data_IF_066490669340
#
_entry.id   IF_066490669340
#
_cell.length_a   1.000
_cell.length_b   1.000
_cell.length_c   1.000
_cell.angle_alpha   90.00
_cell.angle_beta   90.00
_cell.angle_gamma   90.00
#
_symmetry.space_group_name_H-M   'P 1'
#
loop_
_entity.id
_entity.type
_entity.pdbx_description
1 polymer ?
#
# COMPACT_ATOMS: atom_id res chain seq x y z
N UNK A 1 -25.65 -79.50 45.15
CA UNK A 1 -26.61 -79.99 44.95
C UNK A 1 -27.31 -78.53 45.22
N UNK A 2 -28.14 -78.49 44.04
CA UNK A 2 -29.35 -77.20 43.73
C UNK A 2 -28.81 -76.27 43.55
N UNK A 3 -29.01 -75.64 42.45
CA UNK A 3 -30.11 -75.51 41.32
C UNK A 3 -30.88 -74.23 41.73
N UNK A 4 -31.09 -73.43 40.32
CA UNK A 4 -32.22 -72.60 40.04
C UNK A 4 -32.19 -71.25 39.88
N UNK A 5 -32.27 -70.72 38.72
CA UNK A 5 -33.09 -70.37 37.81
C UNK A 5 -33.93 -69.58 38.18
N UNK A 6 -34.39 -68.01 37.54
CA UNK A 6 -34.90 -66.96 37.36
C UNK A 6 -34.76 -65.71 37.58
N UNK A 7 -35.32 -65.36 36.41
CA UNK A 7 -36.15 -64.70 35.21
C UNK A 7 -35.59 -62.61 35.35
N UNK A 8 -35.43 -62.59 34.20
CA UNK A 8 -35.91 -61.99 33.14
C UNK A 8 -36.62 -60.52 33.65
N UNK A 9 -36.15 -59.35 33.83
CA UNK A 9 -37.00 -58.08 33.71
C UNK A 9 -36.39 -57.05 32.67
N UNK A 10 -36.85 -57.12 31.26
CA UNK A 10 -35.72 -55.81 30.31
C UNK A 10 -36.41 -54.53 30.87
N UNK A 11 -35.47 -53.88 31.04
CA UNK A 11 -35.64 -52.29 31.27
C UNK A 11 -34.79 -52.07 30.12
N UNK A 12 -35.46 -51.34 28.94
CA UNK A 12 -34.53 -50.93 27.84
C UNK A 12 -34.73 -49.43 28.13
N UNK A 13 -33.59 -48.34 28.25
CA UNK A 13 -33.40 -47.34 28.81
C UNK A 13 -32.89 -47.14 27.58
N UNK A 14 -33.74 -46.72 26.25
CA UNK A 14 -33.13 -45.59 25.25
C UNK A 14 -32.31 -44.49 25.57
N UNK A 15 -31.25 -44.71 25.51
CA UNK A 15 -30.21 -43.61 25.40
C UNK A 15 -30.39 -43.12 24.00
N UNK A 16 -31.16 -41.82 24.08
CA UNK A 16 -31.08 -40.95 22.88
C UNK A 16 -30.46 -40.24 23.32
N UNK A 17 -29.23 -40.45 22.21
CA UNK A 17 -27.95 -39.73 21.73
C UNK A 17 -28.92 -37.93 21.38
N UNK A 18 -28.59 -37.26 22.08
CA UNK A 18 -29.30 -36.19 21.89
C UNK A 18 -28.19 -35.66 20.97
N UNK A 19 -28.07 -35.81 19.76
CA UNK A 19 -27.06 -35.01 18.43
C UNK A 19 -26.70 -33.45 19.30
N UNK A 20 -25.99 -32.96 19.65
CA UNK A 20 -26.06 -31.84 19.65
C UNK A 20 -25.48 -31.52 18.56
N UNK A 21 -26.09 -30.28 18.05
CA UNK A 21 -25.44 -29.87 16.68
C UNK A 21 -24.40 -29.42 17.24
N UNK A 22 -23.15 -29.72 16.16
CA UNK A 22 -21.95 -29.69 16.22
C UNK A 22 -21.80 -28.22 15.69
N UNK A 23 -21.92 -27.43 16.36
CA UNK A 23 -21.69 -25.52 16.13
C UNK A 23 -20.41 -25.46 15.66
N UNK A 24 -20.34 -26.33 14.39
CA UNK A 24 -18.95 -25.85 13.78
C UNK A 24 -18.24 -24.06 13.83
N UNK A 25 -17.54 -23.82 15.11
CA UNK A 25 -16.91 -22.66 15.19
C UNK A 25 -16.06 -22.42 14.22
N UNK A 26 -16.58 -21.51 12.98
CA UNK A 26 -16.07 -21.58 11.97
C UNK A 26 -14.05 -20.74 12.56
N UNK A 27 -13.02 -21.79 12.51
CA UNK A 27 -11.80 -21.78 12.86
C UNK A 27 -11.45 -20.42 12.25
N UNK A 28 -10.93 -19.11 13.52
CA UNK A 28 -10.56 -17.89 13.15
C UNK A 28 -9.31 -17.95 12.27
N UNK A 29 -9.84 -17.37 11.00
CA UNK A 29 -8.38 -17.16 10.26
C UNK A 29 -7.65 -15.85 10.34
N UNK A 30 -6.13 -16.22 10.50
CA UNK A 30 -5.41 -14.92 10.48
C UNK A 30 -4.97 -14.59 9.45
N UNK A 31 -4.87 -13.56 9.17
CA UNK A 31 -4.21 -12.89 7.53
C UNK A 31 -3.08 -11.63 8.16
N UNK A 32 -2.20 -12.12 7.55
CA UNK A 32 -0.97 -10.96 7.66
C UNK A 32 -1.18 -9.68 6.59
N UNK A 33 -1.48 -8.72 6.80
CA UNK A 33 -1.36 -7.79 5.74
C UNK A 33 -0.41 -6.33 5.98
N UNK A 34 0.98 -6.80 4.88
CA UNK A 34 1.26 -5.64 5.10
C UNK A 34 1.51 -4.01 4.67
N UNK A 35 1.61 -3.12 5.36
CA UNK A 35 1.10 -1.75 5.62
C UNK A 35 2.43 -0.87 5.43
N UNK A 36 2.78 0.43 4.82
CA UNK A 36 3.84 0.93 5.09
C UNK A 36 3.56 2.42 6.11
N UNK A 37 4.20 2.96 6.62
CA UNK A 37 4.18 3.96 7.90
C UNK A 37 4.25 5.07 6.73
N UNK A 38 2.89 5.34 6.32
CA UNK A 38 2.66 6.82 5.39
C UNK A 38 0.71 6.88 4.94
N UNK A 39 0.76 8.07 5.43
CA UNK A 39 -1.07 8.20 5.01
C UNK A 39 -1.59 7.34 3.85
N UNK A 40 -0.92 7.28 2.77
CA UNK A 40 -1.35 6.36 1.80
C UNK A 40 -1.42 5.25 1.75
N UNK A 41 -0.81 4.45 2.87
CA UNK A 41 -0.91 3.23 3.33
C UNK A 41 -2.12 3.02 4.97
N UNK A 42 -2.92 3.86 5.16
CA UNK A 42 -3.75 3.72 6.00
C UNK A 42 -4.77 2.63 5.89
N UNK A 43 -5.38 2.42 4.60
CA UNK A 43 -6.46 1.80 4.44
C UNK A 43 -6.22 0.24 5.39
N UNK A 44 -5.56 -0.36 5.81
CA UNK A 44 -5.34 -1.61 6.60
C UNK A 44 -5.80 -1.81 8.23
N UNK A 45 -5.47 -0.28 8.32
CA UNK A 45 -6.17 0.26 9.51
C UNK A 45 -7.93 0.47 10.29
N UNK A 46 -8.36 0.57 8.84
CA UNK A 46 -9.89 0.40 8.58
C UNK A 46 -10.23 -0.93 8.51
N UNK A 47 -9.88 -2.10 8.12
CA UNK A 47 -10.07 -4.00 8.12
C UNK A 47 -11.37 -4.12 8.64
N UNK A 48 -10.69 -3.89 9.92
CA UNK A 48 -11.79 -4.59 11.17
C UNK A 48 -12.94 -4.00 10.81
N UNK A 49 -13.27 -3.01 10.31
CA UNK A 49 -15.04 -2.73 10.36
C UNK A 49 -15.20 -3.09 9.25
N UNK A 50 -15.27 -3.86 8.51
CA UNK A 50 -15.50 -4.53 7.13
C UNK A 50 -15.03 -6.37 7.15
N UNK A 51 -14.57 -6.79 7.67
CA UNK A 51 -13.43 -8.28 7.89
C UNK A 51 -15.23 -9.28 8.26
N UNK A 52 -15.05 -10.34 7.77
CA UNK A 52 -16.12 -11.22 8.24
C UNK A 52 -15.51 -11.46 9.62
N UNK A 53 -16.15 -11.59 10.46
CA UNK A 53 -16.14 -12.29 11.99
C UNK A 53 -15.10 -13.20 11.78
N UNK A 54 -15.34 -14.32 10.82
CA UNK A 54 -14.32 -15.33 11.05
C UNK A 54 -12.30 -14.87 10.51
N UNK A 55 -12.30 -13.36 9.93
CA UNK A 55 -11.09 -13.14 9.80
C UNK A 55 -10.42 -12.26 10.57
N UNK A 56 -9.69 -12.66 10.93
CA UNK A 56 -8.78 -11.55 12.00
C UNK A 56 -7.47 -11.39 11.33
N UNK A 57 -7.17 -9.73 10.86
CA UNK A 57 -6.41 -8.97 9.90
C UNK A 57 -5.17 -8.74 10.94
N UNK A 58 -4.09 -9.06 10.56
CA UNK A 58 -2.54 -8.84 11.19
C UNK A 58 -2.09 -7.66 10.22
N UNK A 59 -1.60 -6.54 11.22
CA UNK A 59 -1.03 -5.41 10.63
C UNK A 59 0.37 -5.80 10.77
N UNK A 60 1.10 -5.97 9.77
CA UNK A 60 2.57 -5.92 9.42
C UNK A 60 3.32 -4.51 8.93
N UNK A 61 3.80 -3.52 9.68
CA UNK A 61 4.48 -2.62 8.93
C UNK A 61 5.77 -2.38 8.75
N UNK A 62 5.91 -1.71 7.75
CA UNK A 62 7.27 -1.86 6.98
C UNK A 62 7.74 -0.02 6.54
N UNK A 63 9.10 0.22 6.62
CA UNK A 63 9.41 0.89 6.73
C UNK A 63 10.10 1.71 5.38
N UNK A 64 10.18 0.59 4.09
CA UNK A 64 10.29 0.78 2.94
C UNK A 64 9.08 0.15 2.06
N UNK A 65 9.21 0.34 0.75
CA UNK A 65 8.25 -0.17 -0.38
C UNK A 65 8.97 -1.73 -0.70
N UNK A 66 9.74 -1.66 -0.85
CA UNK A 66 10.87 -2.72 -1.34
C UNK A 66 10.91 -3.64 0.19
N UNK A 67 11.26 -3.53 1.30
CA UNK A 67 10.40 -4.45 2.35
C UNK A 67 8.67 -4.93 2.05
N UNK A 68 8.44 -4.15 2.07
CA UNK A 68 6.96 -4.43 1.73
C UNK A 68 6.35 -5.90 0.46
N UNK A 69 7.34 -5.59 -0.48
CA UNK A 69 7.45 -6.32 -1.66
C UNK A 69 8.31 -7.78 -1.47
N UNK A 70 9.02 -7.43 -0.40
CA UNK A 70 9.65 -8.47 -0.04
C UNK A 70 9.31 -9.04 0.66
N UNK A 71 8.46 -8.86 1.69
CA UNK A 71 7.68 -9.66 2.51
C UNK A 71 6.40 -11.02 1.53
N UNK A 72 5.60 -10.04 0.95
CA UNK A 72 4.50 -10.62 0.32
C UNK A 72 5.37 -11.72 -0.89
N UNK A 73 6.75 -11.68 -1.38
CA UNK A 73 7.15 -12.82 -2.30
C UNK A 73 8.01 -13.74 -1.34
N UNK A 74 8.35 -13.16 -0.03
CA UNK A 74 8.60 -14.33 1.01
C UNK A 74 7.48 -14.58 1.80
N UNK A 75 6.36 -14.63 1.43
CA UNK A 75 5.22 -14.84 2.19
C UNK A 75 5.44 -14.66 3.88
N UNK A 76 6.16 -13.48 4.41
CA UNK A 76 6.00 -12.86 5.24
C UNK A 76 5.07 -12.05 5.83
N UNK A 77 4.39 -11.86 4.56
CA UNK A 77 3.04 -11.69 4.85
C UNK A 77 2.20 -11.95 3.72
N UNK A 78 0.47 -12.46 4.05
CA UNK A 78 -0.34 -12.68 2.85
C UNK A 78 -0.71 -12.02 1.70
N UNK A 79 -0.97 -10.60 1.66
CA UNK A 79 -1.10 -9.70 0.88
C UNK A 79 0.14 -8.23 1.52
N UNK A 80 -0.54 -7.14 0.78
CA UNK A 80 0.86 -5.92 0.74
C UNK A 80 0.19 -4.54 0.26
N UNK A 81 0.22 -3.31 0.99
CA UNK A 81 0.09 -2.04 0.19
C UNK A 81 1.25 -1.23 0.43
N UNK A 82 1.87 -1.54 -0.91
CA UNK A 82 3.03 -0.62 -1.38
C UNK A 82 3.62 -0.35 -2.74
N UNK A 83 4.08 0.42 -3.04
CA UNK A 83 4.65 1.20 -4.24
C UNK A 83 4.84 0.57 -6.01
N UNK A 84 4.16 0.85 -6.32
CA UNK A 84 3.86 0.31 -7.88
C UNK A 84 5.43 -0.06 -8.44
N UNK A 85 6.45 1.06 -7.83
CA UNK A 85 7.54 0.50 -8.76
C UNK A 85 8.49 -0.27 -8.09
N UNK A 86 8.54 -0.49 -6.74
CA UNK A 86 9.22 -1.85 -5.70
C UNK A 86 7.97 -2.98 -6.53
N UNK A 87 6.70 -2.93 -6.80
CA UNK A 87 6.27 -4.35 -7.21
C UNK A 87 6.96 -4.47 -9.04
N UNK A 88 6.80 -3.28 -9.62
CA UNK A 88 7.16 -3.03 -10.93
C UNK A 88 8.72 -4.15 -11.26
N UNK A 89 9.76 -3.37 -9.96
CA UNK A 89 11.05 -4.12 -10.02
C UNK A 89 11.32 -5.54 -9.86
N UNK A 90 10.25 -6.22 -8.86
CA UNK A 90 10.12 -7.27 -8.44
C UNK A 90 9.36 -8.14 -9.73
N UNK A 91 8.81 -8.01 -10.50
CA UNK A 91 7.92 -8.48 -11.61
C UNK A 91 8.78 -8.43 -12.43
N UNK A 92 9.69 -7.69 -13.08
CA UNK A 92 10.57 -7.43 -13.85
C UNK A 92 12.00 -8.30 -13.22
N UNK A 93 12.32 -8.68 -12.21
CA UNK A 93 13.62 -9.41 -11.92
C UNK A 93 12.61 -11.15 -12.22
N UNK A 94 11.11 -11.03 -12.48
CA UNK A 94 10.43 -12.82 -12.55
C UNK A 94 10.26 -12.89 -11.01
N UNK A 95 9.59 -11.90 -9.80
CA UNK A 95 9.58 -13.00 -8.43
C UNK A 95 8.11 -12.52 -8.87
N UNK A 96 7.53 -13.72 -7.87
CA UNK A 96 6.29 -14.50 -7.60
C UNK A 96 5.22 -12.86 -7.23
N UNK A 97 5.20 -11.93 -7.75
CA UNK A 97 4.35 -10.95 -7.23
C UNK A 97 3.47 -10.11 -8.01
N UNK A 98 1.91 -10.53 -7.76
CA UNK A 98 1.16 -10.30 -8.57
C UNK A 98 -0.24 -9.21 -8.25
N UNK A 99 -0.52 -8.05 -8.48
CA UNK A 99 -1.48 -6.51 -8.36
C UNK A 99 -2.68 -7.01 -8.01
N UNK A 100 -3.65 -7.41 -7.46
CA UNK A 100 -4.80 -7.47 -7.30
C UNK A 100 -6.13 -6.69 -7.39
N UNK A 101 -5.28 -5.42 -7.02
CA UNK A 101 -5.80 -4.02 -7.14
C UNK A 101 -5.22 -2.79 -6.81
N UNK A 102 -5.81 -1.65 -6.73
CA UNK A 102 -5.05 -0.72 -6.17
C UNK A 102 -4.86 -0.49 -5.20
N UNK A 103 -4.36 0.72 -4.54
CA UNK A 103 -4.22 1.04 -3.11
C UNK A 103 -4.38 2.34 -2.94
N UNK A 104 -3.81 3.35 -3.37
CA UNK A 104 -3.64 4.83 -3.28
C UNK A 104 -2.89 5.62 -4.47
N UNK A 105 -3.81 6.47 -5.11
CA UNK A 105 -3.39 7.41 -5.98
C UNK A 105 -2.40 8.81 -4.95
N UNK A 106 -1.71 9.61 -5.76
CA UNK A 106 -1.31 10.56 -5.23
C UNK A 106 -0.29 10.10 -3.61
N UNK A 107 -0.18 11.18 -2.61
CA UNK A 107 0.30 10.74 -1.41
C UNK A 107 1.82 10.84 -1.45
N UNK A 108 2.70 11.95 -2.22
CA UNK A 108 3.91 12.16 -2.75
C UNK A 108 4.11 14.26 -2.79
N UNK A 109 4.96 14.72 -2.57
CA UNK A 109 5.65 16.04 -2.81
C UNK A 109 6.45 16.68 -3.22
N UNK A 110 7.30 16.75 -4.49
CA UNK A 110 8.51 18.18 -4.26
C UNK A 110 8.64 18.94 -3.55
N UNK A 111 9.13 18.92 -2.43
CA UNK A 111 9.50 20.05 -1.74
C UNK A 111 11.01 20.58 -1.82
N UNK A 112 10.97 22.10 -1.43
CA UNK A 112 12.46 22.67 -1.50
C UNK A 112 12.18 23.58 0.26
N UNK A 113 13.33 23.90 0.66
CA UNK A 113 13.67 24.59 1.98
C UNK A 113 13.13 26.18 1.72
N UNK A 114 12.27 26.36 2.28
CA UNK A 114 11.43 27.37 2.72
C UNK A 114 12.42 28.90 2.05
N UNK A 115 12.05 29.49 1.25
CA UNK A 115 12.87 30.99 1.11
C UNK A 115 13.75 30.97 0.16
N UNK A 116 14.35 29.54 -0.25
CA UNK A 116 14.82 28.99 -1.62
C UNK A 116 14.37 29.25 -2.89
N UNK A 117 15.53 29.33 -3.27
CA UNK A 117 15.37 30.12 -4.79
C UNK A 117 14.32 28.68 -5.96
N UNK A 118 14.30 27.69 -5.71
CA UNK A 118 13.95 26.27 -5.83
C UNK A 118 12.40 26.33 -6.31
N UNK A 119 11.59 27.01 -7.38
CA UNK A 119 10.49 27.12 -7.27
C UNK A 119 9.73 26.39 -8.22
N UNK A 120 10.79 25.69 -9.46
CA UNK A 120 10.34 24.79 -10.41
C UNK A 120 11.33 23.56 -10.13
N UNK A 121 11.30 22.43 -10.83
CA UNK A 121 11.94 21.20 -10.92
C UNK A 121 13.01 21.05 -11.70
N UNK A 122 13.32 22.17 -12.60
CA UNK A 122 14.09 22.23 -13.59
C UNK A 122 15.23 23.45 -12.11
N UNK A 123 15.23 23.78 -11.45
CA UNK A 123 15.72 24.54 -10.46
C UNK A 123 16.62 23.75 -9.62
N UNK A 124 16.14 22.36 -9.26
CA UNK A 124 16.75 20.95 -8.89
C UNK A 124 18.32 21.15 -9.13
N UNK A 125 18.36 21.53 -10.36
CA UNK A 125 19.89 21.16 -11.03
C UNK A 125 20.99 21.51 -10.04
N UNK A 126 22.40 20.73 -9.65
CA UNK A 126 23.18 21.00 -9.18
C UNK A 126 22.33 20.90 -7.27
N UNK A 127 21.12 21.22 -6.96
CA UNK A 127 21.05 20.52 -5.54
C UNK A 127 20.86 19.50 -4.78
N UNK A 128 21.39 19.78 -3.88
CA UNK A 128 21.04 18.22 -2.76
C UNK A 128 19.70 17.88 -2.37
N UNK A 129 19.22 16.50 -3.49
CA UNK A 129 17.51 16.25 -3.45
C UNK A 129 17.66 15.07 -2.34
N UNK A 130 16.94 14.80 -1.55
CA UNK A 130 16.74 13.82 -0.78
C UNK A 130 15.50 12.84 -1.71
N UNK A 131 15.67 11.35 -1.84
CA UNK A 131 15.10 10.64 -2.37
C UNK A 131 15.33 8.79 -1.88
N UNK A 132 14.20 8.34 -2.13
CA UNK A 132 14.66 7.01 -1.30
C UNK A 132 14.52 6.00 -2.80
N UNK A 133 15.77 5.53 -2.85
CA UNK A 133 16.13 4.61 -4.07
C UNK A 133 14.88 3.40 -4.09
N UNK A 134 14.72 3.38 -5.45
CA UNK A 134 13.24 1.76 -5.49
C UNK A 134 11.78 2.18 -5.34
N UNK A 135 11.41 3.38 -4.92
CA UNK A 135 10.47 4.39 -4.41
C UNK A 135 9.22 4.33 -5.71
N UNK A 136 8.77 4.81 -5.88
CA UNK A 136 7.83 5.49 -6.91
C UNK A 136 7.94 7.14 -6.90
N UNK A 137 8.09 7.74 -5.93
CA UNK A 137 8.39 9.23 -5.58
C UNK A 137 10.16 9.22 -6.55
N UNK A 138 10.99 8.26 -6.74
CA UNK A 138 12.05 8.16 -7.30
C UNK A 138 11.87 8.19 -8.71
N UNK A 139 10.72 7.21 -9.26
CA UNK A 139 10.55 7.50 -10.54
C UNK A 139 9.89 8.61 -10.81
N UNK A 140 8.81 9.16 -10.38
CA UNK A 140 8.46 10.34 -10.34
C UNK A 140 9.27 11.30 -10.55
N UNK A 141 10.15 11.62 -9.64
CA UNK A 141 11.64 13.02 -10.12
C UNK A 141 12.16 12.42 -11.18
N UNK A 142 12.37 11.27 -11.60
CA UNK A 142 13.55 10.77 -12.27
C UNK A 142 12.54 11.40 -13.63
N UNK A 143 11.44 11.07 -13.51
CA UNK A 143 10.59 11.52 -15.28
C UNK A 143 10.44 12.90 -15.33
N UNK A 144 10.44 13.76 -14.05
CA UNK A 144 10.42 15.19 -13.97
C UNK A 144 11.25 16.17 -14.79
N UNK A 145 12.39 15.33 -14.05
CA UNK A 145 13.66 15.87 -14.35
C UNK A 145 13.55 15.76 -16.00
N UNK A 146 13.33 14.43 -16.46
CA UNK A 146 13.89 14.10 -17.81
C UNK A 146 12.58 15.04 -18.91
N UNK A 147 11.44 15.44 -18.15
CA UNK A 147 10.83 16.29 -19.08
C UNK A 147 11.43 17.72 -18.85
N UNK A 148 11.95 17.89 -18.28
CA UNK A 148 12.91 19.45 -18.11
C UNK A 148 14.07 19.14 -18.65
N UNK A 149 14.24 18.41 -19.51
CA UNK A 149 15.83 18.49 -20.11
C UNK A 149 17.36 17.83 -19.48
N UNK A 150 16.44 16.97 -18.12
CA UNK A 150 17.70 17.13 -16.99
C UNK A 150 17.31 15.34 -16.58
N UNK A 151 18.52 15.25 -16.00
CA UNK A 151 18.50 13.53 -15.27
C UNK A 151 18.74 13.23 -14.18
N UNK A 152 18.47 12.19 -13.66
CA UNK A 152 19.47 12.15 -11.65
C UNK A 152 20.80 12.23 -11.71
N UNK A 153 21.53 12.57 -13.00
CA UNK A 153 22.54 12.98 -12.57
C UNK A 153 23.09 14.68 -12.58
N UNK A 154 21.84 14.82 -12.89
CA UNK A 154 22.52 17.02 -12.95
C UNK A 154 22.01 17.45 -11.57
N UNK A 155 21.48 16.26 -10.75
CA UNK A 155 21.43 16.96 -8.98
C UNK A 155 22.07 15.97 -8.40
N UNK A 156 22.28 16.37 -6.57
CA UNK A 156 23.07 15.78 -5.94
C UNK A 156 22.15 14.90 -5.23
N UNK A 157 21.71 13.61 -5.95
CA UNK A 157 20.92 12.72 -5.13
C UNK A 157 21.37 11.93 -4.06
N UNK A 158 20.67 12.18 -2.73
CA UNK A 158 21.01 12.06 -1.48
C UNK A 158 19.92 10.88 -0.99
N UNK A 159 20.77 9.76 -0.41
CA UNK A 159 19.75 8.66 -0.24
C UNK A 159 18.86 9.36 1.28
N UNK A 160 17.84 9.13 1.62
CA UNK A 160 16.84 9.63 2.70
C UNK A 160 15.87 8.78 3.39
N UNK A 161 15.25 8.10 4.21
CA UNK A 161 14.41 7.64 4.10
C UNK A 161 13.49 8.99 4.64
N UNK A 162 12.01 8.70 3.81
CA UNK A 162 10.86 9.20 4.02
C UNK A 162 10.63 10.05 5.49
N UNK A 163 10.85 9.16 6.45
CA UNK A 163 10.48 10.00 7.74
C UNK A 163 11.35 10.74 8.29
N UNK A 164 12.57 10.70 7.44
CA UNK A 164 13.86 11.84 8.35
C UNK A 164 14.03 13.12 7.47
N UNK A 165 13.19 13.22 5.78
CA UNK A 165 13.07 14.38 4.64
C UNK A 165 12.77 15.47 5.57
N UNK A 166 12.13 15.59 6.28
CA UNK A 166 12.03 16.88 7.03
C UNK A 166 12.57 17.38 7.91
N UNK A 167 13.57 16.63 8.38
CA UNK A 167 14.41 17.11 9.78
C UNK A 167 15.75 17.49 8.77
N UNK A 168 16.18 16.91 7.69
CA UNK A 168 17.29 16.80 6.91
C UNK A 168 17.26 18.36 6.12
N UNK A 169 16.22 18.61 5.38
CA UNK A 169 15.73 19.65 5.19
C UNK A 169 16.03 20.98 5.94
N UNK A 170 15.07 20.58 6.74
CA UNK A 170 15.00 21.39 8.22
C UNK A 170 16.25 21.98 8.85
N UNK A 171 17.39 21.60 8.95
CA UNK A 171 18.86 21.57 9.43
C UNK A 171 19.49 21.89 8.22
N UNK A 172 19.04 21.72 6.97
CA UNK A 172 19.71 22.04 5.31
C UNK A 172 20.72 21.03 5.18
N UNK A 173 21.06 19.66 5.28
CA UNK A 173 21.65 18.60 5.10
C UNK A 173 20.94 18.46 3.53
N UNK A 174 19.78 18.47 3.03
CA UNK A 174 19.36 18.39 1.72
C UNK A 174 18.69 20.08 1.26
N UNK A 175 18.52 20.16 -0.03
CA UNK A 175 18.11 21.74 -0.28
C UNK A 175 16.62 21.27 -0.88
N UNK A 176 15.86 20.12 -1.29
CA UNK A 176 14.82 19.93 -1.59
C UNK A 176 14.63 18.39 -1.03
N UNK A 177 13.82 17.51 -1.54
CA UNK A 177 13.39 16.36 -1.41
C UNK A 177 12.08 16.02 -2.13
N UNK A 178 11.90 14.35 -2.41
CA UNK A 178 10.70 13.87 -3.35
C UNK A 178 10.36 13.00 -2.23
N UNK A 179 9.55 13.07 -1.58
CA UNK A 179 8.76 12.50 -0.05
C UNK A 179 7.23 11.88 -0.77
N UNK A 180 6.88 11.25 0.34
CA UNK A 180 5.99 10.61 0.76
C UNK A 180 4.92 11.02 2.08
N UNK A 181 3.52 11.34 1.97
CA UNK A 181 2.53 11.86 3.14
C UNK A 181 2.88 11.25 4.05
N UNK A 182 3.62 11.46 5.56
CA UNK A 182 3.22 12.96 5.99
C UNK A 182 4.19 14.11 5.39
N UNK A 183 5.24 13.16 5.67
CA UNK A 183 6.58 14.58 5.20
C UNK A 183 6.57 15.75 4.45
N UNK A 184 5.72 15.98 2.87
CA UNK A 184 5.80 16.90 2.78
C UNK A 184 4.71 17.96 3.50
N UNK A 185 3.12 17.15 3.67
CA UNK A 185 2.64 17.75 4.61
C UNK A 185 3.32 18.54 6.30
N UNK A 186 3.99 17.85 6.49
CA UNK A 186 5.09 18.58 7.55
C UNK A 186 5.73 19.61 7.42
N UNK A 187 6.81 19.51 6.45
CA UNK A 187 7.29 20.56 5.77
C UNK A 187 6.73 22.39 5.47
N UNK A 188 5.34 21.62 5.25
CA UNK A 188 4.29 23.07 4.46
C UNK A 188 3.89 23.31 5.85
N UNK A 189 3.20 22.37 6.84
CA UNK A 189 2.75 23.05 8.00
C UNK A 189 3.85 23.83 9.03
N UNK A 190 4.79 23.56 8.82
CA UNK A 190 5.95 24.07 10.01
C UNK A 190 6.51 24.72 9.16
N UNK A 191 6.38 25.07 7.71
CA UNK A 191 6.92 26.67 7.46
C UNK A 191 8.60 26.19 7.04
N UNK A 192 9.20 24.93 6.89
CA UNK A 192 10.24 24.34 7.11
C UNK A 192 10.29 24.51 5.34
N UNK A 193 9.10 24.20 4.52
CA UNK A 193 9.92 23.74 3.14
C UNK A 193 8.62 24.65 1.99
N UNK A 194 8.79 24.59 1.09
CA UNK A 194 7.98 24.89 0.06
C UNK A 194 8.02 24.06 -1.14
N UNK A 195 6.40 24.08 -1.33
CA UNK A 195 6.00 23.28 -2.18
C UNK A 195 7.07 23.63 -3.64
N UNK A 196 7.20 22.70 -4.15
CA UNK A 196 7.83 22.73 -5.98
C UNK A 196 6.69 22.56 -6.60
N UNK A 197 6.23 20.90 -6.24
CA UNK A 197 5.10 21.03 -7.24
C UNK A 197 4.60 19.55 -6.37
N UNK A 198 3.13 19.21 -7.00
CA UNK A 198 3.16 17.72 -7.10
C UNK A 198 2.86 16.89 -7.98
N UNK A 199 3.98 15.67 -8.47
CA UNK A 199 4.56 15.67 -9.39
C UNK A 199 4.03 14.33 -10.23
N UNK A 200 2.54 14.77 -10.34
CA UNK A 200 1.15 13.42 -11.07
C UNK A 200 1.31 14.25 -12.33
N UNK A 201 1.89 15.34 -12.96
CA UNK A 201 1.75 15.63 -14.62
C UNK A 201 2.68 15.03 -15.05
N UNK A 202 2.34 13.77 -15.89
CA UNK A 202 3.21 12.95 -16.03
C UNK A 202 2.11 11.79 -16.41
N UNK A 203 2.33 10.76 -18.11
CA UNK A 203 2.08 9.73 -18.51
C UNK A 203 1.66 8.89 -17.32
N UNK A 204 2.51 9.05 -16.25
CA UNK A 204 1.82 7.61 -15.82
C UNK A 204 0.71 8.37 -14.12
N UNK A 205 0.17 9.29 -14.17
CA UNK A 205 -0.77 9.82 -13.55
C UNK A 205 -0.19 10.09 -12.03
N UNK A 206 -1.50 10.07 -11.22
CA UNK A 206 -1.26 9.68 -9.86
C UNK A 206 -0.90 8.36 -9.20
N UNK A 207 -0.67 7.06 -9.92
CA UNK A 207 -0.80 5.86 -9.33
C UNK A 207 0.70 5.84 -8.48
N UNK A 208 0.59 5.67 -6.98
CA UNK A 208 1.16 5.24 -6.26
C UNK A 208 1.35 4.11 -5.54
N UNK A 209 0.21 3.56 -5.47
CA UNK A 209 0.35 2.09 -4.49
C UNK A 209 -0.85 1.16 -5.24
N UNK A 210 0.23 -0.18 -5.16
CA UNK A 210 -0.68 -1.20 -5.25
C UNK A 210 -1.37 -2.04 -3.97
N UNK A 211 -2.60 -3.31 -4.49
CA UNK A 211 -2.67 -3.90 -3.51
C UNK A 211 -1.76 -5.08 -3.99
N UNK A 212 -0.84 -5.88 -3.47
CA UNK A 212 -0.54 -7.26 -3.74
C UNK A 212 -0.70 -8.65 -2.75
N UNK A 213 -0.35 -9.52 -3.68
CA UNK A 213 -0.74 -10.80 -3.17
C UNK A 213 0.96 -11.79 -4.02
N UNK A 214 0.97 -12.77 -3.67
CA UNK A 214 2.28 -13.99 -4.11
C UNK A 214 1.18 -14.77 -5.39
N UNK A 215 1.99 -15.16 -6.69
CA UNK A 215 0.87 -15.75 -7.43
C UNK A 215 0.50 -17.46 -6.64
N UNK A 216 1.33 -17.87 -5.82
CA UNK A 216 0.67 -18.90 -5.00
C UNK A 216 -0.80 -18.58 -4.31
N UNK A 217 -0.74 -17.28 -3.77
CA UNK A 217 -2.06 -16.97 -3.22
C UNK A 217 -3.06 -17.04 -3.90
N UNK A 218 -2.97 -16.40 -5.45
CA UNK A 218 -3.93 -15.92 -6.34
C UNK A 218 -4.43 -17.71 -6.80
N UNK A 219 -2.91 -18.34 -6.86
CA UNK A 219 -3.89 -19.69 -7.24
C UNK A 219 -4.18 -20.98 -6.40
N UNK A 220 -4.07 -20.84 -5.09
CA UNK A 220 -4.04 -21.51 -3.99
C UNK A 220 -5.62 -21.54 -3.07
N UNK A 221 -5.90 -19.76 -3.19
CA UNK A 221 -7.09 -19.32 -2.05
C UNK A 221 -7.32 -17.99 -2.95
N UNK A 222 -8.09 -18.03 -4.00
CA UNK A 222 -8.35 -17.08 -4.90
C UNK A 222 -9.93 -16.15 -4.11
N UNK A 223 -10.83 -17.29 -3.13
CA UNK A 223 -11.81 -16.69 -2.19
C UNK A 223 -11.28 -15.88 -1.53
N UNK A 224 -9.93 -16.06 -0.52
CA UNK A 224 -9.13 -14.76 0.12
C UNK A 224 -9.24 -13.77 -0.37
N UNK A 225 -8.43 -14.24 -1.89
CA UNK A 225 -7.85 -12.60 -2.49
C UNK A 225 -8.99 -11.38 -2.79
N UNK A 226 -10.05 -12.03 -3.06
CA UNK A 226 -11.63 -11.89 -3.49
C UNK A 226 -12.08 -11.25 -1.96
N UNK A 227 -11.95 -12.05 -1.21
CA UNK A 227 -12.21 -11.59 0.47
C UNK A 227 -11.91 -10.36 0.77
N UNK A 228 -10.11 -10.38 0.72
CA UNK A 228 -9.79 -9.38 1.02
C UNK A 228 -9.97 -8.11 0.41
N UNK A 229 -9.66 -8.21 -0.53
CA UNK A 229 -10.20 -6.74 -2.04
C UNK A 229 -11.28 -6.61 -1.42
N UNK A 230 -12.46 -7.01 -1.43
CA UNK A 230 -13.90 -6.52 -0.81
C UNK A 230 -13.32 -5.65 0.44
N UNK A 231 -13.24 -6.28 1.34
CA UNK A 231 -12.43 -5.42 2.48
C UNK A 231 -11.76 -4.41 1.87
N UNK A 232 -11.00 -4.30 1.80
CA UNK A 232 -9.79 -3.49 0.81
C UNK A 232 -10.60 -2.40 0.10
N UNK A 233 -11.68 -2.66 -0.86
CA UNK A 233 -12.19 -1.25 -1.27
C UNK A 233 -13.41 -0.95 -0.66
N UNK A 234 -14.30 -1.50 0.61
CA UNK A 234 -15.19 -0.84 1.74
C UNK A 234 -14.23 -0.12 2.06
N UNK A 235 -13.12 -0.41 2.67
CA UNK A 235 -12.21 0.40 3.82
C UNK A 235 -12.06 1.65 2.89
N UNK A 236 -11.54 1.60 1.41
CA UNK A 236 -11.25 2.71 1.24
C UNK A 236 -12.19 3.65 0.43
N UNK A 237 -13.11 3.27 0.25
CA UNK A 237 -14.65 4.41 -0.20
C UNK A 237 -15.17 4.59 1.30
N UNK A 238 -14.89 3.71 2.17
CA UNK A 238 -15.15 4.29 3.74
C UNK A 238 -14.16 5.63 3.89
N UNK A 239 -12.94 5.72 3.66
CA UNK A 239 -12.17 6.78 4.19
C UNK A 239 -11.97 7.65 3.14
N UNK A 240 -12.51 7.42 1.82
CA UNK A 240 -12.30 8.77 0.63
C UNK A 240 -13.79 9.84 1.22
N UNK A 241 -15.04 9.11 2.21
CA UNK A 241 -16.35 9.80 2.45
C UNK A 241 -15.67 10.58 3.96
N UNK A 242 -14.80 10.30 4.74
CA UNK A 242 -14.71 9.93 6.16
C UNK A 242 -13.19 10.45 6.50
N UNK A 243 -12.58 11.48 6.11
CA UNK A 243 -11.55 12.05 5.93
C UNK A 243 -10.76 12.95 7.46
N UNK A 244 -11.42 13.28 8.73
CA UNK A 244 -11.38 13.06 9.34
C UNK A 244 -11.31 12.21 10.55
N UNK A 245 -12.30 10.75 10.34
CA UNK A 245 -11.63 9.43 10.85
C UNK A 245 -10.10 9.20 10.23
N UNK A 246 -9.87 9.18 8.94
CA UNK A 246 -8.74 9.29 8.07
C UNK A 246 -7.24 9.90 9.42
N UNK A 247 -7.40 11.07 9.46
CA UNK A 247 -6.49 12.05 10.45
C UNK A 247 -6.41 11.12 11.68
N UNK A 248 -7.37 11.01 12.17
CA UNK A 248 -7.60 10.90 13.46
C UNK A 248 -6.53 9.30 13.59
N UNK A 249 -7.23 8.61 12.89
CA UNK A 249 -6.51 7.33 12.99
C UNK A 249 -5.09 7.56 12.51
N UNK A 250 -4.52 8.21 11.22
CA UNK A 250 -3.40 8.41 11.30
C UNK A 250 -2.06 8.99 12.44
N UNK A 251 -3.10 9.79 12.68
CA UNK A 251 -2.11 10.16 14.33
C UNK A 251 -1.94 9.54 14.81
N UNK A 252 -3.03 8.47 15.27
CA UNK A 252 -2.97 7.51 16.37
C UNK A 252 -1.70 5.98 16.04
N UNK A 253 -1.84 6.02 15.11
CA UNK A 253 -1.08 4.65 14.68
C UNK A 253 0.53 5.51 14.31
N UNK A 254 0.10 6.32 13.45
CA UNK A 254 2.22 7.10 13.08
C UNK A 254 2.52 7.70 13.93
N UNK A 255 1.80 8.41 14.94
CA UNK A 255 2.39 8.95 15.78
C UNK A 255 2.28 10.95 14.97
N UNK A 256 1.74 10.84 13.82
CA UNK A 256 2.40 11.64 12.74
C UNK A 256 1.33 13.30 13.26
N UNK A 257 2.05 13.96 13.21
CA UNK A 257 1.54 15.99 13.49
C UNK A 257 0.36 15.85 12.63
N UNK A 258 -0.64 16.19 13.44
CA UNK A 258 -1.98 16.90 13.14
C UNK A 258 -1.92 17.77 12.36
N UNK A 259 -1.57 18.78 11.94
CA UNK A 259 -1.44 19.60 11.42
C UNK A 259 -0.77 19.08 10.02
N UNK A 260 0.09 18.17 10.04
CA UNK A 260 0.43 17.63 8.76
C UNK A 260 -0.53 16.97 8.25
N UNK A 261 -0.93 15.85 8.41
CA UNK A 261 -1.94 15.61 8.16
C UNK A 261 -3.34 16.01 7.32
N UNK A 262 -3.78 16.71 8.34
CA UNK A 262 -4.70 17.80 7.99
C UNK A 262 -4.17 18.77 6.38
N UNK A 263 -2.77 18.99 6.77
CA UNK A 263 -2.43 19.44 5.39
C UNK A 263 -2.63 18.76 4.04
N UNK A 264 -2.38 17.70 3.81
CA UNK A 264 -1.77 16.70 2.89
C UNK A 264 -3.18 16.29 2.55
N UNK A 265 -4.32 16.03 3.55
CA UNK A 265 -5.58 15.94 3.21
C UNK A 265 -6.47 16.85 2.52
N UNK A 266 -6.08 18.03 3.07
CA UNK A 266 -6.74 19.23 2.72
C UNK A 266 -6.59 19.65 1.26
N UNK A 267 -4.70 19.26 1.13
CA UNK A 267 -4.84 19.47 -0.31
C UNK A 267 -5.09 18.92 -1.67
N UNK A 268 -5.80 17.51 -1.11
CA UNK A 268 -6.32 16.58 -2.00
C UNK A 268 -4.95 15.52 -2.76
N UNK A 269 -4.37 15.22 -1.82
CA UNK A 269 -2.90 14.68 -2.38
C UNK A 269 -2.92 13.53 -1.87
N UNK A 270 -3.89 12.93 -1.14
CA UNK A 270 -3.99 11.45 -0.79
C UNK A 270 -5.30 10.89 -1.70
N UNK A 271 -5.25 9.71 -2.09
CA UNK A 271 -6.82 9.61 -3.01
C UNK A 271 -6.42 7.99 -2.76
N UNK A 272 -7.48 7.16 -1.69
CA UNK A 272 -7.58 5.92 -1.66
C UNK A 272 -8.36 5.13 -2.95
N UNK A 273 -8.36 4.39 -3.68
CA UNK A 273 -8.44 3.96 -4.36
C UNK A 273 -8.33 1.87 -4.57
N UNK A 274 -9.45 1.56 -4.92
CA UNK A 274 -9.17 -0.37 -4.62
C UNK A 274 -9.24 -0.81 -5.95
N UNK A 275 -10.30 -0.36 -7.37
CA UNK A 275 -10.33 -0.91 -8.48
C UNK A 275 -8.56 -1.11 -9.21
N UNK A 276 -8.63 -1.95 -9.58
CA UNK A 276 -7.75 -2.11 -11.12
C UNK A 276 -8.25 -1.96 -12.47
N UNK A 277 -8.73 -0.99 -12.91
CA UNK A 277 -9.60 -0.49 -13.92
C UNK A 277 -8.45 -0.32 -15.18
N UNK A 278 -9.06 0.32 -15.94
CA UNK A 278 -8.45 0.31 -17.05
C UNK A 278 -7.68 1.65 -17.36
N UNK A 279 -7.94 3.27 -16.35
CA UNK A 279 -6.99 4.02 -16.17
C UNK A 279 -6.09 3.46 -15.18
N UNK A 280 -5.65 2.45 -14.03
CA UNK A 280 -4.85 2.05 -13.75
C UNK A 280 -4.09 0.99 -14.26
N UNK A 281 -4.94 0.57 -14.85
CA UNK A 281 -4.11 -0.58 -15.53
C UNK A 281 -2.38 -0.16 -16.88
N UNK A 282 -3.52 1.02 -17.29
CA UNK A 282 -2.76 1.81 -18.37
C UNK A 282 -1.79 2.19 -17.59
N UNK A 283 -1.81 3.19 -16.47
CA UNK A 283 -0.93 3.27 -15.89
C UNK A 283 0.31 3.02 -15.09
N UNK A 284 0.24 1.67 -14.85
CA UNK A 284 0.99 0.57 -14.02
C UNK A 284 1.66 0.13 -15.60
N UNK A 285 1.27 0.26 -16.64
CA UNK A 285 2.36 -0.26 -17.73
C UNK A 285 2.73 0.63 -18.01
N UNK A 286 2.46 1.86 -18.31
CA UNK A 286 3.12 3.12 -18.42
C UNK A 286 4.52 3.58 -16.99
N UNK A 287 4.31 2.94 -16.38
CA UNK A 287 5.26 2.81 -15.24
C UNK A 287 5.97 1.98 -15.48
N UNK A 288 6.04 0.73 -15.90
CA UNK A 288 7.28 -0.28 -16.33
C UNK A 288 7.92 0.44 -17.50
N UNK A 289 7.06 1.07 -18.72
CA UNK A 289 7.73 1.65 -19.61
C UNK A 289 8.27 2.58 -19.44
N UNK A 290 8.07 3.49 -18.37
CA UNK A 290 9.14 4.86 -17.94
C UNK A 290 10.38 4.55 -16.75
N UNK A 291 10.38 3.32 -16.55
CA UNK A 291 11.33 2.04 -15.47
C UNK A 291 12.12 1.73 -16.61
N UNK A 292 11.57 1.36 -17.47
CA UNK A 292 13.02 0.72 -18.46
C UNK A 292 13.41 2.07 -19.75
N UNK A 293 12.64 2.90 -19.59
CA UNK A 293 13.30 4.20 -20.28
C UNK A 293 14.28 5.22 -19.23
N UNK A 294 13.98 4.72 -18.18
CA UNK A 294 15.15 5.23 -17.01
C UNK A 294 16.15 4.65 -16.96
N UNK A 295 16.29 2.89 -17.03
CA UNK A 295 16.95 2.08 -17.07
C UNK A 295 17.31 1.84 -15.45
N UNK A 296 15.87 1.53 -14.76
CA UNK A 296 15.87 0.95 -13.46
C UNK A 296 15.63 -0.40 -13.63
N UNK A 297 15.00 -0.68 -14.43
CA UNK A 297 14.56 -2.45 -15.21
C UNK A 297 15.55 -2.26 -16.68
N UNK A 298 15.67 -3.93 -16.35
CA UNK A 298 16.16 -4.23 -18.10
C UNK A 298 15.17 -4.68 -18.68
N UNK A 299 13.75 -5.14 -18.65
CA UNK A 299 13.21 -5.48 -19.57
C UNK A 299 11.49 -5.33 -18.78
N UNK A 300 10.50 -5.56 -19.56
CA UNK A 300 9.32 -5.20 -19.07
C UNK A 300 8.81 -6.72 -18.29
N UNK A 301 7.95 -6.30 -17.41
CA UNK A 301 6.98 -7.53 -16.48
C UNK A 301 6.43 -8.43 -17.43
N UNK A 302 6.43 -9.07 -17.32
CA UNK A 302 4.97 -10.19 -17.89
C UNK A 302 3.75 -9.53 -17.26
N UNK A 303 3.16 -8.27 -17.87
CA UNK A 303 1.97 -8.14 -17.75
C UNK A 303 0.63 -8.82 -17.58
N UNK A 304 0.60 -10.11 -18.14
CA UNK A 304 -0.15 -11.16 -17.98
C UNK A 304 -0.14 -12.06 -16.12
N UNK A 305 0.75 -12.11 -15.91
CA UNK A 305 1.29 -12.53 -14.68
C UNK A 305 1.29 -11.23 -13.68
N UNK A 306 1.86 -9.98 -13.88
CA UNK A 306 1.57 -9.14 -12.98
C UNK A 306 0.77 -8.19 -12.35
N UNK A 307 -0.24 -8.33 -13.62
CA UNK A 307 -1.61 -7.18 -13.00
C UNK A 307 -2.64 -8.03 -13.45
N UNK A 308 -3.37 -8.71 -12.58
CA UNK A 308 -4.85 -9.82 -12.80
C UNK A 308 -5.91 -8.64 -11.89
N UNK A 309 -6.85 -8.28 -13.21
CA UNK A 309 -7.70 -7.20 -12.96
C UNK A 309 -9.37 -8.13 -12.46
N UNK A 310 -9.22 -9.46 -12.86
CA UNK A 310 -9.89 -10.46 -12.41
C UNK A 310 -10.69 -10.23 -11.64
N UNK A 311 -10.03 -10.35 -10.16
CA UNK A 311 -10.44 -10.47 -8.88
C UNK A 311 -11.35 -8.74 -8.29
N UNK A 312 -10.85 -7.40 -8.88
CA UNK A 312 -11.52 -6.27 -8.69
C UNK A 312 -12.58 -5.91 -9.99
N UNK A 313 -12.64 -6.81 -10.95
CA UNK A 313 -13.88 -6.46 -11.57
C UNK A 313 -15.16 -7.24 -11.05
N UNK A 314 -15.19 -8.36 -9.91
CA UNK A 314 -15.95 -9.20 -9.48
C UNK A 314 -16.59 -8.31 -8.43
N UNK A 315 -16.02 -7.34 -7.86
CA UNK A 315 -16.43 -6.79 -6.58
C UNK A 315 -17.44 -5.55 -6.93
N UNK A 316 -18.15 -5.66 -6.56
CA UNK A 316 -19.27 -4.73 -6.37
C UNK A 316 -19.64 -4.10 -4.87
N UNK A 317 -19.12 -2.86 -4.50
CA UNK A 317 -19.04 -1.72 -2.99
C UNK A 317 -20.67 -1.49 -3.47
N UNK A 318 -21.75 -1.46 -2.44
CA UNK A 318 -22.97 -1.27 -2.24
C UNK A 318 -22.71 0.20 -1.14
#
# INVERSE_FOLDING_TARGET
>A
MINRRHLLASAGAGLGVIAMPNILRAQTRTVKMGSLRLIHSMTPHFYEKFAPSNLKIEIITFDSPTDGKNAVVTKSVDFGGFGIAAATLGAAAGEPVVVVGAFCNKGMGVIAKAGSDIKTVKDLKGKKVGIWPGSTQEVFIMERLRLEGLSIRDIVATRVPFGEMHAMLSRGDIDAYVGAEPGPGLSLATGVGQLVEYPYNTAMGGLNMIFATSEEMVAKDPELVKTMLTVHAKASEFMMKNKDAVAEMTVAKLGANKAAVETALKADNVEYIWKLDETVLRQARTYAEQMLSLKQIRALPDFSKFLNPSFSNTITTA
#
